data_IF_224296371526
#
_entry.id   IF_224296371526
#
_cell.length_a   1.000
_cell.length_b   1.000
_cell.length_c   1.000
_cell.angle_alpha   90.00
_cell.angle_beta   90.00
_cell.angle_gamma   90.00
#
_symmetry.space_group_name_H-M   'P 1'
#
loop_
_entity.id
_entity.type
_entity.pdbx_description
1 polymer ?
#
# COMPACT_ATOMS: atom_id res chain seq x y z
N UNK A 1 50.61 -1.26 -26.30
CA UNK A 1 48.96 -1.71 -27.05
C UNK A 1 47.72 -2.46 -26.23
N UNK A 2 48.33 -3.70 -25.68
CA UNK A 2 46.99 -4.24 -24.67
C UNK A 2 46.98 -3.48 -23.54
N UNK A 3 47.24 -2.43 -22.83
CA UNK A 3 46.91 -1.91 -21.79
C UNK A 3 45.83 -1.24 -21.77
N UNK A 4 45.75 -0.19 -22.69
CA UNK A 4 44.79 0.68 -23.77
C UNK A 4 43.23 0.19 -23.90
N UNK A 5 43.51 -1.35 -24.48
CA UNK A 5 42.40 -1.50 -24.68
C UNK A 5 41.82 -2.20 -24.00
N UNK A 6 41.98 -2.79 -22.58
CA UNK A 6 41.66 -2.74 -21.25
C UNK A 6 41.05 -1.59 -20.81
N UNK A 7 41.21 -0.86 -20.68
CA UNK A 7 40.89 0.46 -19.48
C UNK A 7 39.59 0.72 -20.87
N UNK A 8 39.42 0.84 -22.35
CA UNK A 8 38.30 0.53 -22.59
C UNK A 8 37.16 -0.27 -22.73
N UNK A 9 37.26 -1.61 -22.34
CA UNK A 9 36.60 -2.46 -22.26
C UNK A 9 36.17 -2.23 -20.89
N UNK A 10 36.91 -1.63 -19.56
CA UNK A 10 36.66 -1.47 -18.99
C UNK A 10 35.33 -0.58 -18.41
N UNK A 11 35.82 0.74 -19.24
CA UNK A 11 34.83 1.96 -19.36
C UNK A 11 34.05 2.01 -20.09
N UNK A 12 33.50 0.82 -20.96
CA UNK A 12 32.36 0.79 -21.42
C UNK A 12 31.64 -0.52 -20.85
N UNK A 13 32.06 -1.15 -19.71
CA UNK A 13 31.24 -2.26 -19.13
C UNK A 13 30.85 -1.71 -17.66
N UNK A 14 30.69 -0.69 -17.15
CA UNK A 14 29.44 -0.50 -16.50
C UNK A 14 28.55 0.54 -16.44
N UNK A 15 27.92 0.17 -17.67
CA UNK A 15 26.68 1.37 -18.09
C UNK A 15 25.69 -0.19 -17.42
N UNK A 16 24.83 0.34 -15.99
CA UNK A 16 23.64 -0.85 -16.09
C UNK A 16 22.91 -0.34 -17.32
N UNK A 17 22.68 -1.70 -18.03
CA UNK A 17 21.55 -1.82 -19.02
C UNK A 17 19.94 -1.42 -18.28
N UNK A 18 19.74 -0.26 -18.61
CA UNK A 18 18.49 -0.13 -18.56
C UNK A 18 17.39 -1.10 -19.12
N UNK A 19 17.15 -2.65 -18.21
CA UNK A 19 16.06 -3.29 -18.76
C UNK A 19 14.31 -2.60 -19.09
N UNK A 20 13.82 -3.28 -19.57
CA UNK A 20 12.47 -3.25 -19.45
C UNK A 20 11.92 -3.34 -17.84
N UNK A 21 12.14 -3.89 -16.94
CA UNK A 21 11.71 -4.25 -15.95
C UNK A 21 12.08 -2.54 -15.23
N UNK A 22 13.18 -2.30 -15.36
CA UNK A 22 13.28 -0.08 -15.03
C UNK A 22 12.40 0.82 -15.17
N UNK A 23 11.03 0.01 -16.50
CA UNK A 23 10.35 0.96 -16.49
C UNK A 23 9.12 0.70 -15.99
N UNK A 24 8.88 -0.61 -15.51
CA UNK A 24 7.43 -0.76 -15.22
C UNK A 24 6.69 0.52 -13.82
N UNK A 25 7.53 0.95 -13.01
CA UNK A 25 7.26 1.63 -12.07
C UNK A 25 6.23 3.47 -12.47
N UNK A 26 6.49 3.35 -13.91
CA UNK A 26 5.88 4.19 -14.74
C UNK A 26 4.33 3.36 -15.11
N UNK A 27 4.06 2.69 -15.73
CA UNK A 27 2.95 2.02 -15.71
C UNK A 27 2.09 1.51 -14.50
N UNK A 28 2.82 1.23 -13.26
CA UNK A 28 2.35 1.60 -11.60
C UNK A 28 1.68 2.87 -11.26
N UNK A 29 2.44 3.98 -11.83
CA UNK A 29 1.92 5.56 -11.53
C UNK A 29 0.37 5.25 -12.61
N UNK A 30 0.59 5.34 -13.65
CA UNK A 30 -0.49 5.55 -14.34
C UNK A 30 -1.99 4.39 -13.64
N UNK A 31 -1.45 3.51 -13.44
CA UNK A 31 -2.41 2.96 -12.74
C UNK A 31 -2.61 3.47 -11.44
N UNK A 32 -1.98 3.89 -10.82
CA UNK A 32 -2.19 4.31 -9.49
C UNK A 32 -2.78 5.78 -9.68
N UNK A 33 -2.66 6.75 -11.09
CA UNK A 33 -3.52 7.84 -11.03
C UNK A 33 -5.00 7.43 -11.93
N UNK A 34 -5.12 6.44 -12.18
CA UNK A 34 -6.33 5.64 -12.94
C UNK A 34 -7.33 5.04 -11.80
N UNK A 35 -6.58 4.61 -10.84
CA UNK A 35 -7.45 3.93 -9.71
C UNK A 35 -7.82 4.88 -8.74
N UNK A 36 -6.98 6.09 -8.44
CA UNK A 36 -6.99 7.16 -7.60
C UNK A 36 -8.21 8.15 -8.18
N UNK A 37 -8.20 8.21 -9.29
CA UNK A 37 -9.51 9.47 -10.09
C UNK A 37 -10.79 8.44 -9.82
N UNK A 38 -11.10 6.88 -9.99
CA UNK A 38 -11.80 6.00 -9.59
C UNK A 38 -12.32 6.33 -8.38
N UNK A 39 -11.63 6.49 -7.12
CA UNK A 39 -11.29 6.44 -5.53
C UNK A 39 -12.13 7.91 -5.26
N UNK A 40 -11.44 8.80 -5.82
CA UNK A 40 -12.27 10.15 -5.94
C UNK A 40 -13.56 10.30 -6.53
N UNK A 41 -13.74 9.79 -7.39
CA UNK A 41 -15.32 10.01 -7.97
C UNK A 41 -15.80 8.76 -7.18
N UNK A 42 -15.56 8.12 -6.43
CA UNK A 42 -16.96 7.35 -5.83
C UNK A 42 -17.04 8.16 -4.23
N UNK A 43 -15.53 8.32 -3.68
CA UNK A 43 -15.54 9.37 -2.65
C UNK A 43 -16.23 10.23 -2.28
N UNK A 44 -16.86 11.36 -3.59
CA UNK A 44 -17.77 12.40 -3.90
C UNK A 44 -18.84 11.77 -3.97
N UNK A 45 -19.54 10.54 -4.32
CA UNK A 45 -20.80 9.90 -4.77
C UNK A 45 -21.35 9.68 -3.64
N UNK A 46 -20.56 8.97 -2.30
CA UNK A 46 -20.97 8.24 -1.52
C UNK A 46 -20.38 9.41 -0.12
N UNK A 47 -19.95 10.45 -0.16
CA UNK A 47 -20.08 11.68 1.14
C UNK A 47 -18.92 11.10 2.04
N UNK A 48 -17.45 10.61 1.39
CA UNK A 48 -16.15 10.63 1.88
C UNK A 48 -16.43 9.55 2.88
N UNK A 49 -16.83 8.45 2.95
CA UNK A 49 -16.76 7.76 4.04
C UNK A 49 -15.04 7.52 4.47
N UNK A 50 -14.52 6.89 5.66
CA UNK A 50 -13.47 7.27 6.56
C UNK A 50 -12.29 6.00 5.04
N UNK A 51 -13.05 5.26 4.97
CA UNK A 51 -12.33 4.26 4.48
C UNK A 51 -11.78 4.48 3.18
N UNK A 52 -13.01 5.31 2.46
CA UNK A 52 -12.23 5.42 1.11
C UNK A 52 -11.46 7.29 1.31
N UNK A 53 -11.44 8.14 2.08
CA UNK A 53 -10.61 9.12 2.64
C UNK A 53 -9.36 8.17 2.21
N UNK A 54 -9.18 7.33 3.59
CA UNK A 54 -7.85 6.40 3.39
C UNK A 54 -7.25 5.63 2.34
N UNK A 55 -7.99 5.17 1.84
CA UNK A 55 -7.67 4.32 0.52
C UNK A 55 -6.90 5.42 -0.06
N UNK A 56 -8.28 6.81 -0.69
CA UNK A 56 -7.69 7.32 -1.76
C UNK A 56 -6.29 8.21 -1.53
N UNK A 57 -5.87 8.18 0.17
CA UNK A 57 -4.76 9.08 0.51
C UNK A 57 -3.88 7.75 -0.07
N UNK A 58 -3.76 6.35 0.00
CA UNK A 58 -3.35 5.56 0.06
C UNK A 58 -2.46 5.10 -1.33
N UNK A 59 -4.00 5.40 -1.84
CA UNK A 59 -3.58 5.32 -3.60
C UNK A 59 -2.15 6.38 -4.40
N UNK A 60 -2.61 7.64 -3.76
CA UNK A 60 -1.78 8.62 -4.02
C UNK A 60 -0.64 8.40 -3.56
N UNK A 61 -0.34 8.06 -2.40
CA UNK A 61 1.19 7.87 -2.09
C UNK A 61 1.97 6.74 -2.67
N UNK A 62 1.41 5.90 -2.92
CA UNK A 62 1.54 4.85 -3.79
C UNK A 62 2.28 5.18 -5.42
N UNK A 63 0.89 5.68 -5.91
CA UNK A 63 1.27 6.41 -6.85
C UNK A 63 2.47 7.17 -7.32
N UNK A 64 3.15 8.27 -6.64
CA UNK A 64 3.86 9.43 -5.78
C UNK A 64 5.03 8.54 -5.32
N UNK A 65 5.53 6.98 -4.64
CA UNK A 65 6.22 6.32 -4.65
C UNK A 65 6.77 5.79 -5.89
N UNK A 66 5.79 5.08 -6.89
CA UNK A 66 6.23 4.15 -7.57
C UNK A 66 7.07 5.39 -8.83
N UNK A 67 5.91 6.82 -8.63
CA UNK A 67 6.38 7.77 -9.98
C UNK A 67 8.17 8.18 -9.16
N UNK A 68 8.54 8.45 -8.11
CA UNK A 68 9.80 8.88 -7.84
C UNK A 68 10.73 7.21 -7.82
N UNK A 69 10.30 6.21 -7.96
CA UNK A 69 11.15 5.35 -8.22
C UNK A 69 11.30 4.94 -9.60
N UNK A 70 10.26 5.39 -10.44
CA UNK A 70 10.91 5.83 -12.10
C UNK A 70 11.55 6.95 -12.36
N UNK A 71 11.92 7.75 -11.64
CA UNK A 71 12.73 8.80 -11.87
C UNK A 71 14.05 8.95 -11.51
N UNK A 72 14.04 7.71 -10.04
CA UNK A 72 15.58 7.64 -9.30
C UNK A 72 15.98 6.88 -10.65
N UNK A 73 15.59 5.60 -10.87
CA UNK A 73 16.06 4.39 -11.53
C UNK A 73 16.25 5.23 -12.74
N UNK A 74 15.27 5.85 -14.17
CA UNK A 74 15.69 6.31 -15.42
C UNK A 74 16.65 7.14 -15.37
N UNK A 75 16.50 7.85 -14.24
CA UNK A 75 17.33 9.87 -14.55
C UNK A 75 18.49 9.57 -13.35
N UNK A 76 18.47 8.66 -12.48
CA UNK A 76 19.67 9.11 -11.46
C UNK A 76 19.02 9.22 -10.23
N UNK A 77 19.72 9.24 -8.80
CA UNK A 77 19.14 9.29 -7.31
C UNK A 77 19.79 10.33 -7.09
N UNK A 78 19.11 11.43 -5.89
CA UNK A 78 19.54 12.49 -5.82
C UNK A 78 18.72 12.06 -4.20
N UNK A 79 19.55 13.22 -2.93
CA UNK A 79 19.37 13.37 -1.94
C UNK A 79 17.79 13.59 -1.79
N UNK A 80 17.43 14.61 -2.61
CA UNK A 80 15.83 14.82 -2.16
C UNK A 80 14.91 14.12 -2.95
N UNK A 81 15.00 13.24 -4.10
CA UNK A 81 14.61 12.10 -4.77
C UNK A 81 14.28 10.78 -4.01
N UNK A 82 15.28 10.88 -3.16
CA UNK A 82 15.58 9.67 -2.27
C UNK A 82 14.36 9.71 -0.80
N UNK A 83 14.75 10.98 -0.53
CA UNK A 83 14.15 11.38 0.94
C UNK A 83 12.72 11.44 0.56
N UNK A 84 12.06 12.16 -0.69
CA UNK A 84 10.82 12.23 -0.53
C UNK A 84 10.28 10.56 -1.22
N UNK A 85 11.17 9.56 -2.16
CA UNK A 85 10.67 8.42 -2.18
C UNK A 85 10.42 7.90 -0.70
N UNK A 86 11.25 7.64 -0.13
CA UNK A 86 10.98 6.88 1.33
C UNK A 86 10.30 7.48 2.29
N UNK A 87 9.77 8.50 2.04
CA UNK A 87 8.21 9.04 2.33
C UNK A 87 7.33 8.34 2.17
N UNK A 88 6.91 8.75 0.47
CA UNK A 88 6.00 8.47 0.05
C UNK A 88 5.51 6.58 -0.20
N UNK A 89 6.39 6.43 -0.63
CA UNK A 89 6.77 4.78 -0.60
C UNK A 89 7.23 3.80 0.58
N UNK A 90 8.34 4.04 0.92
CA UNK A 90 8.50 3.67 2.35
C UNK A 90 7.65 3.19 3.73
N UNK A 91 7.07 4.83 3.79
CA UNK A 91 6.62 5.06 4.93
C UNK A 91 5.00 5.25 4.44
N UNK A 92 4.58 5.89 4.09
CA UNK A 92 3.88 6.38 3.51
C UNK A 92 2.50 5.55 2.84
N UNK A 93 3.15 4.23 2.41
CA UNK A 93 2.65 3.69 0.77
C UNK A 93 1.82 3.06 0.89
N UNK A 94 2.06 1.80 2.23
CA UNK A 94 0.85 0.83 2.26
C UNK A 94 0.38 1.21 3.47
N UNK A 95 0.38 1.79 4.65
CA UNK A 95 -0.01 2.60 5.91
C UNK A 95 -1.43 2.86 5.95
N UNK A 96 -1.32 3.98 5.07
CA UNK A 96 -3.65 4.84 4.49
C UNK A 96 -4.16 3.61 4.17
N UNK A 97 -3.46 3.02 3.15
CA UNK A 97 -4.64 1.67 2.92
C UNK A 97 -5.08 0.90 3.69
N UNK A 98 -3.86 0.30 4.75
CA UNK A 98 -4.73 -0.72 5.57
C UNK A 98 -5.37 0.61 6.80
N UNK A 99 -5.22 1.42 7.16
CA UNK A 99 -5.69 2.07 8.10
C UNK A 99 -7.41 2.27 6.79
N UNK A 100 -7.74 2.70 6.15
CA UNK A 100 -8.73 2.39 5.31
C UNK A 100 -9.37 1.10 5.13
N UNK A 101 -8.51 -0.11 5.37
CA UNK A 101 -9.27 -1.31 5.92
C UNK A 101 -9.56 -1.66 7.49
N UNK A 102 -8.94 -0.86 7.95
CA UNK A 102 -9.29 -1.02 9.34
C UNK A 102 -10.51 -0.41 9.88
N UNK A 103 -11.15 0.74 9.14
CA UNK A 103 -12.29 1.22 9.22
C UNK A 103 -13.57 0.49 8.32
N UNK A 104 -12.96 -0.58 7.87
CA UNK A 104 -13.92 -1.20 6.85
C UNK A 104 -13.97 -2.83 8.05
N UNK A 105 -13.13 -3.04 8.71
CA UNK A 105 -13.05 -4.46 9.76
C UNK A 105 -13.80 -4.51 10.98
N UNK A 106 -12.87 -2.90 11.30
CA UNK A 106 -13.76 -2.92 12.70
C UNK A 106 -14.42 -1.88 12.75
N UNK A 107 -15.01 -2.11 13.84
CA UNK A 107 -15.95 -1.11 15.08
C UNK A 107 -15.56 0.45 15.15
N UNK A 108 -16.27 1.34 14.15
CA UNK A 108 -15.67 2.72 14.34
C UNK A 108 -14.94 3.45 15.04
N UNK A 109 -15.28 2.97 16.69
CA UNK A 109 -14.54 3.56 17.87
C UNK A 109 -13.17 2.93 17.74
N UNK A 110 -12.90 1.63 17.35
CA UNK A 110 -11.87 0.75 17.77
C UNK A 110 -10.86 1.47 16.38
N UNK A 111 -11.50 1.49 15.27
CA UNK A 111 -10.81 1.93 14.06
C UNK A 111 -10.02 3.49 14.24
N UNK A 112 -10.77 4.44 14.83
CA UNK A 112 -10.73 5.79 15.01
C UNK A 112 -9.16 5.58 16.05
N UNK A 113 -9.41 4.95 17.01
CA UNK A 113 -8.32 4.58 18.52
C UNK A 113 -6.86 3.91 17.74
N UNK A 114 -6.87 2.99 16.42
CA UNK A 114 -6.18 2.77 16.29
C UNK A 114 -5.31 3.49 15.09
N UNK A 115 -6.29 4.30 14.72
CA UNK A 115 -5.51 5.28 13.79
C UNK A 115 -4.74 6.22 14.00
N UNK A 116 -5.32 6.62 15.16
CA UNK A 116 -4.53 7.72 16.95
C UNK A 116 -3.41 7.69 16.80
N UNK A 117 -3.52 5.65 17.81
CA UNK A 117 -1.77 5.35 17.84
C UNK A 117 -1.18 5.16 17.01
N UNK A 118 -1.49 4.65 15.28
CA UNK A 118 -0.60 3.96 14.51
C UNK A 118 -0.14 5.53 13.64
N UNK A 119 -0.78 6.55 13.95
CA UNK A 119 -0.14 7.08 13.04
C UNK A 119 0.89 8.83 14.01
N UNK A 120 0.90 8.19 15.60
CA UNK A 120 2.43 8.39 15.90
C UNK A 120 3.85 8.23 15.84
N UNK A 121 4.04 7.05 15.25
CA UNK A 121 4.83 6.52 14.31
C UNK A 121 5.29 7.05 13.28
N UNK A 122 4.35 7.02 12.26
CA UNK A 122 4.45 7.51 10.85
C UNK A 122 4.92 9.24 10.88
N UNK A 123 3.91 9.94 11.99
CA UNK A 123 4.30 11.34 12.00
C UNK A 123 6.16 11.73 12.49
N UNK A 124 6.15 10.49 13.81
CA UNK A 124 7.46 10.69 14.14
C UNK A 124 8.64 10.05 12.91
N UNK A 125 8.48 8.85 12.12
CA UNK A 125 9.27 8.61 10.85
C UNK A 125 9.22 9.93 10.33
N UNK A 126 7.95 10.56 9.86
CA UNK A 126 8.17 11.38 9.07
C UNK A 126 8.73 12.97 8.97
N UNK A 127 9.14 13.38 10.23
CA UNK A 127 9.47 14.00 10.58
C UNK A 127 10.89 14.15 11.08
N UNK A 128 11.12 12.58 11.20
CA UNK A 128 12.79 12.20 11.67
C UNK A 128 13.70 12.36 10.34
N UNK A 129 12.69 11.91 9.32
CA UNK A 129 13.05 11.18 7.86
C UNK A 129 13.57 13.17 6.99
N UNK A 130 12.39 13.86 7.26
CA UNK A 130 12.54 15.11 7.19
C UNK A 130 14.04 15.74 7.45
N UNK A 131 14.44 15.61 8.88
CA UNK A 131 15.17 16.10 9.56
C UNK A 131 16.77 15.63 9.63
N UNK A 132 16.66 14.70 9.36
CA UNK A 132 18.18 13.45 8.85
C UNK A 132 18.70 14.13 8.04
N UNK A 133 19.98 14.37 8.35
CA UNK A 133 20.91 13.93 7.31
C UNK A 133 21.22 12.91 6.22
N UNK A 134 21.24 13.33 5.04
CA UNK A 134 21.60 11.96 3.93
C UNK A 134 23.15 12.04 3.51
N UNK A 135 23.42 10.67 4.24
CA UNK A 135 24.54 10.44 3.35
C UNK A 135 24.96 10.17 1.71
N UNK A 136 25.25 10.89 0.77
CA UNK A 136 25.33 11.07 -0.13
C UNK A 136 26.25 9.96 -0.71
N UNK A 137 27.39 9.41 -0.12
CA UNK A 137 28.10 8.68 -0.46
C UNK A 137 27.19 6.79 -0.50
N UNK A 138 26.15 6.78 0.07
CA UNK A 138 25.56 5.62 0.52
C UNK A 138 24.36 5.97 -0.03
N UNK A 139 24.09 6.90 -1.49
CA UNK A 139 23.16 6.93 -2.44
C UNK A 139 23.13 5.87 -3.38
N UNK A 140 22.65 4.77 -3.43
CA UNK A 140 22.92 4.27 -5.06
C UNK A 140 22.26 5.12 -6.51
N UNK A 141 23.23 5.30 -7.27
CA UNK A 141 22.99 5.72 -8.45
C UNK A 141 21.64 5.69 -9.02
N UNK A 142 21.34 4.47 -8.89
CA UNK A 142 20.07 3.98 -9.86
C UNK A 142 18.56 3.44 -9.37
N UNK A 143 18.85 3.52 -7.81
CA UNK A 143 17.49 2.96 -6.91
C UNK A 143 17.45 3.62 -5.81
N UNK A 144 16.21 3.54 -5.44
CA UNK A 144 16.12 4.19 -3.80
C UNK A 144 16.56 3.28 -3.13
N UNK A 145 16.65 4.13 -1.64
CA UNK A 145 17.38 3.57 -0.82
C UNK A 145 17.13 4.03 0.65
N UNK A 146 16.80 3.23 1.80
CA UNK A 146 16.54 3.92 2.73
C UNK A 146 18.09 3.90 3.76
N UNK A 147 19.22 3.12 3.25
CA UNK A 147 20.45 3.18 3.73
C UNK A 147 21.28 4.42 3.66
N UNK A 148 21.16 5.67 3.03
CA UNK A 148 21.45 6.88 2.78
C UNK A 148 20.97 7.71 3.53
N UNK A 149 19.87 7.56 5.34
CA UNK A 149 19.64 8.16 5.99
C UNK A 149 20.30 8.13 7.28
N UNK A 150 21.03 8.90 7.62
CA UNK A 150 21.76 8.92 8.77
C UNK A 150 21.68 8.31 10.01
N UNK A 151 20.24 8.91 10.24
CA UNK A 151 19.65 8.75 11.52
C UNK A 151 19.42 7.09 11.27
N UNK A 152 19.75 6.11 11.79
CA UNK A 152 19.57 4.80 11.50
C UNK A 152 18.38 4.47 12.67
N UNK A 153 17.99 4.54 13.38
CA UNK A 153 16.72 4.36 14.50
C UNK A 153 15.94 4.32 13.41
N UNK A 154 15.58 5.44 12.57
CA UNK A 154 14.40 5.36 11.48
C UNK A 154 13.85 4.12 10.68
N UNK A 155 15.39 3.43 10.24
CA UNK A 155 14.75 2.78 9.36
C UNK A 155 14.42 1.75 10.37
N UNK A 156 14.09 1.19 11.64
CA UNK A 156 13.22 0.32 12.76
C UNK A 156 12.16 0.47 12.70
N UNK A 157 11.47 1.63 12.47
CA UNK A 157 10.08 2.71 12.43
C UNK A 157 9.27 1.39 11.22
N UNK A 158 10.30 1.97 9.94
CA UNK A 158 9.83 1.72 8.57
C UNK A 158 8.97 0.03 9.01
N UNK A 159 9.54 -0.72 9.26
CA UNK A 159 9.03 -2.49 9.89
C UNK A 159 8.08 -2.56 10.44
N UNK A 160 7.60 -1.83 11.12
CA UNK A 160 6.91 -1.76 12.41
C UNK A 160 5.40 -0.93 11.85
N UNK A 161 5.60 -0.38 10.98
CA UNK A 161 4.56 0.54 10.02
C UNK A 161 4.07 -0.25 9.22
N UNK A 162 5.19 -1.51 8.46
CA UNK A 162 4.21 -1.84 7.26
C UNK A 162 3.80 -3.32 7.51
N UNK A 163 4.27 -3.87 9.16
CA UNK A 163 3.95 -4.53 9.65
C UNK A 163 2.04 -4.38 9.77
N UNK A 164 2.12 -3.38 10.58
CA UNK A 164 0.33 -2.75 10.53
C UNK A 164 -0.14 -3.05 9.51
N UNK A 165 0.46 -2.22 8.16
CA UNK A 165 0.27 -2.28 7.48
C UNK A 165 -0.42 -3.64 6.39
N UNK A 166 0.78 -4.68 6.91
CA UNK A 166 0.58 -6.09 6.23
C UNK A 166 -0.51 -6.57 7.10
N UNK A 167 -0.58 -6.50 8.42
CA UNK A 167 -1.79 -7.18 8.96
C UNK A 167 -2.85 -6.53 9.16
N UNK A 168 -3.30 -5.85 8.63
CA UNK A 168 -4.64 -5.11 8.45
C UNK A 168 -5.27 -4.58 7.42
N UNK A 169 -4.21 -4.66 5.94
CA UNK A 169 -4.30 -4.51 4.38
C UNK A 169 -4.80 -6.02 4.03
N UNK A 170 -3.90 -6.96 4.16
CA UNK A 170 -3.83 -8.02 3.97
C UNK A 170 -3.83 -9.23 4.86
N UNK A 171 -4.34 -9.48 6.20
CA UNK A 171 -4.86 -9.51 6.86
C UNK A 171 -6.40 -9.82 7.32
N UNK A 172 -6.75 -8.47 7.41
CA UNK A 172 -8.55 -7.99 7.02
C UNK A 172 -9.11 -8.01 5.70
N UNK A 173 -8.21 -8.52 4.66
CA UNK A 173 -8.95 -8.69 3.65
C UNK A 173 -9.00 -10.57 3.76
N UNK A 174 -7.62 -10.76 3.93
CA UNK A 174 -7.91 -12.59 3.98
C UNK A 174 -9.06 -12.88 5.15
N UNK A 175 -8.96 -12.22 6.14
CA UNK A 175 -10.25 -12.37 7.03
C UNK A 175 -11.47 -12.11 6.83
N UNK A 176 -11.89 -11.26 5.55
CA UNK A 176 -13.17 -11.09 5.44
C UNK A 176 -13.32 -11.70 4.35
N UNK A 177 -12.71 -12.35 3.56
CA UNK A 177 -12.64 -13.35 2.71
C UNK A 177 -13.44 -14.45 3.03
N UNK A 178 -12.79 -15.18 4.38
CA UNK A 178 -13.02 -16.11 4.89
C UNK A 178 -14.27 -16.08 5.34
N UNK A 179 -14.71 -14.88 6.43
CA UNK A 179 -16.06 -14.12 6.80
C UNK A 179 -17.44 -14.15 5.64
N UNK A 180 -16.80 -14.04 4.55
CA UNK A 180 -18.10 -14.01 3.48
C UNK A 180 -18.01 -15.39 2.28
N UNK A 181 -17.54 -16.81 2.81
CA UNK A 181 -17.08 -17.72 2.29
C UNK A 181 -18.27 -18.59 2.53
N UNK A 182 -19.58 -18.88 1.57
CA UNK A 182 -20.27 -19.67 1.51
C UNK A 182 -21.97 -18.18 2.11
N UNK A 183 -21.82 -17.64 2.23
CA UNK A 183 -22.79 -16.21 2.65
C UNK A 183 -23.67 -16.29 1.06
N UNK A 184 -24.80 -16.51 0.98
CA UNK A 184 -25.21 -16.07 -0.41
C UNK A 184 -25.21 -14.85 -0.97
N UNK A 185 -24.81 -14.41 -2.57
CA UNK A 185 -24.86 -13.33 -2.81
C UNK A 185 -23.55 -12.54 -2.54
N UNK A 186 -22.54 -13.12 -1.64
CA UNK A 186 -21.40 -12.18 -1.01
C UNK A 186 -20.17 -12.77 -2.11
N UNK A 187 -19.86 -14.02 -3.29
CA UNK A 187 -19.13 -14.24 -3.69
C UNK A 187 -18.33 -12.93 -4.31
N UNK A 188 -19.31 -11.72 -5.39
CA UNK A 188 -17.64 -10.91 -5.44
C UNK A 188 -17.36 -10.34 -4.37
N UNK A 189 -17.81 -10.47 -3.31
CA UNK A 189 -16.77 -9.89 -2.09
C UNK A 189 -15.54 -10.76 -1.49
N UNK A 190 -16.47 -12.69 -1.84
CA UNK A 190 -15.15 -13.06 -0.95
C UNK A 190 -13.65 -13.17 -2.70
N UNK A 191 -14.40 -12.94 -3.81
CA UNK A 191 -12.87 -12.81 -4.79
C UNK A 191 -12.37 -11.88 -4.50
N UNK A 192 -12.99 -10.24 -4.38
CA UNK A 192 -12.91 -9.12 -4.13
C UNK A 192 -11.41 -8.90 -3.48
N UNK A 193 -12.05 -9.45 -1.72
CA UNK A 193 -11.12 -9.54 -0.37
C UNK A 193 -9.74 -10.27 -0.88
N UNK A 194 -10.17 -11.47 -1.14
CA UNK A 194 -8.57 -12.37 -1.80
C UNK A 194 -7.78 -11.69 -2.81
N UNK A 195 -8.42 -10.87 -3.75
CA UNK A 195 -7.36 -10.81 -4.76
C UNK A 195 -7.04 -9.23 -4.36
N UNK A 196 -7.46 -8.64 -3.01
CA UNK A 196 -6.87 -7.04 -2.24
C UNK A 196 -5.76 -7.85 -1.25
N UNK A 197 -5.92 -9.01 -1.00
CA UNK A 197 -4.74 -9.71 0.38
C UNK A 197 -3.82 -10.10 -0.34
N UNK A 198 -3.77 -10.78 -1.71
CA UNK A 198 -2.57 -11.13 -2.76
C UNK A 198 -1.95 -10.17 -3.64
N UNK A 199 -3.10 -8.82 -3.54
CA UNK A 199 -1.98 -7.21 -3.89
C UNK A 199 -1.64 -6.62 -3.24
N UNK A 200 -1.87 -6.97 -2.03
CA UNK A 200 -1.32 -6.21 -0.44
C UNK A 200 0.14 -6.89 -0.21
N UNK A 201 0.21 -8.62 -0.51
CA UNK A 201 1.00 -9.47 -0.16
C UNK A 201 2.46 -8.62 -1.06
N UNK A 202 2.22 -8.93 -2.11
CA UNK A 202 2.97 -8.71 -3.11
C UNK A 202 4.29 -7.45 -3.30
N UNK A 203 3.76 -6.19 -2.74
CA UNK A 203 4.70 -4.95 -2.94
C UNK A 203 5.34 -5.67 -1.00
N UNK A 204 4.66 -6.36 -0.67
CA UNK A 204 5.64 -6.41 0.80
C UNK A 204 6.86 -7.79 0.45
N UNK A 205 6.75 -8.44 -0.16
CA UNK A 205 7.61 -9.68 -0.38
C UNK A 205 8.62 -8.96 -1.74
N UNK A 206 8.46 -8.07 -2.54
CA UNK A 206 9.39 -7.17 -3.04
C UNK A 206 10.00 -6.02 -2.54
N UNK A 207 9.74 -5.95 -1.20
CA UNK A 207 10.09 -4.71 -0.48
C UNK A 207 11.34 -5.59 0.42
N UNK A 208 10.95 -7.03 0.37
CA UNK A 208 11.91 -7.65 1.10
C UNK A 208 13.26 -8.25 0.18
N UNK A 209 13.07 -8.34 -0.66
CA UNK A 209 13.76 -8.78 -2.03
C UNK A 209 14.50 -7.77 -2.33
N UNK A 210 14.27 -6.65 -2.73
CA UNK A 210 15.10 -5.29 -2.60
C UNK A 210 15.51 -5.14 -1.50
N UNK A 211 15.43 -5.11 -0.03
CA UNK A 211 16.43 -5.25 0.60
C UNK A 211 17.62 -5.84 0.75
N UNK A 212 17.25 -7.03 -0.12
CA UNK A 212 18.05 -8.15 -0.42
C UNK A 212 18.98 -8.03 -1.03
N UNK A 213 18.59 -6.73 -2.10
CA UNK A 213 19.44 -6.34 -3.48
C UNK A 213 18.78 -6.80 -4.42
N UNK A 214 17.49 -7.45 -4.46
CA UNK A 214 16.93 -7.68 -6.04
C UNK A 214 15.71 -6.25 -6.33
N UNK A 215 15.96 -5.27 -7.02
CA UNK A 215 14.90 -4.20 -6.39
C UNK A 215 13.74 -4.12 -7.40
N UNK A 216 14.05 -4.79 -8.77
CA UNK A 216 13.72 -4.99 -10.07
C UNK A 216 12.38 -5.77 -9.33
N UNK A 217 12.38 -6.98 -8.37
CA UNK A 217 11.15 -7.39 -8.11
C UNK A 217 10.24 -6.69 -7.37
N UNK A 218 10.59 -5.70 -6.79
CA UNK A 218 9.28 -4.76 -6.18
C UNK A 218 8.89 -4.35 -7.18
N UNK A 219 9.36 -3.65 -8.66
CA UNK A 219 8.48 -3.35 -9.47
C UNK A 219 7.24 -4.13 -9.76
N UNK A 220 7.56 -5.22 -10.44
CA UNK A 220 6.73 -6.47 -10.72
C UNK A 220 6.03 -6.30 -9.50
N UNK A 221 6.20 -6.53 -8.37
CA UNK A 221 5.46 -6.99 -7.55
C UNK A 221 4.28 -5.80 -7.20
N UNK A 222 4.94 -4.39 -7.05
CA UNK A 222 4.09 -3.70 -7.04
C UNK A 222 3.04 -3.10 -8.58
N UNK A 223 3.64 -3.31 -9.45
CA UNK A 223 2.53 -3.59 -10.90
C UNK A 223 1.12 -4.40 -10.56
N UNK A 224 1.64 -5.64 -10.08
CA UNK A 224 0.55 -6.73 -10.38
C UNK A 224 -0.16 -6.81 -8.81
N UNK A 225 1.04 -5.93 -8.11
CA UNK A 225 0.33 -5.88 -6.18
C UNK A 225 -0.88 -4.67 -6.40
N UNK A 226 -0.87 -3.65 -7.15
CA UNK A 226 -1.69 -2.63 -7.45
C UNK A 226 -2.90 -3.03 -8.49
N UNK A 227 -3.08 -3.55 -9.45
CA UNK A 227 -3.98 -4.27 -10.20
C UNK A 227 -4.83 -5.30 -9.64
N UNK A 228 -3.95 -5.82 -8.68
CA UNK A 228 -4.85 -7.05 -7.81
C UNK A 228 -5.78 -6.20 -7.09
N UNK A 229 -5.29 -5.33 -6.33
CA UNK A 229 -5.91 -4.51 -5.44
C UNK A 229 -7.30 -3.68 -6.55
N UNK A 230 -6.86 -3.39 -7.37
CA UNK A 230 -7.95 -2.81 -8.22
C UNK A 230 -9.06 -3.14 -8.56
N UNK A 231 -8.64 -3.95 -8.98
CA UNK A 231 -9.88 -5.50 -9.98
C UNK A 231 -10.58 -5.92 -8.55
N UNK A 232 -9.77 -6.66 -7.22
CA UNK A 232 -10.22 -6.35 -6.10
C UNK A 232 -11.57 -5.79 -5.54
N UNK A 233 -10.91 -4.31 -5.26
CA UNK A 233 -12.54 -3.19 -5.27
C UNK A 233 -13.04 -3.14 -6.22
N UNK A 234 -12.57 -3.52 -7.66
CA UNK A 234 -14.17 -3.82 -8.54
C UNK A 234 -14.78 -4.51 -8.43
N UNK A 235 -14.48 -6.03 -7.37
CA UNK A 235 -15.58 -6.65 -7.40
C UNK A 235 -16.20 -6.74 -6.33
N UNK A 236 -15.73 -5.89 -5.09
CA UNK A 236 -16.02 -5.14 -3.45
C UNK A 236 -17.34 -4.80 -4.14
N UNK A 237 -17.53 -4.09 -4.99
CA UNK A 237 -18.26 -3.16 -4.84
C UNK A 237 -19.32 -3.25 -6.07
N UNK A 238 -19.08 -3.95 -6.83
CA UNK A 238 -20.34 -4.82 -7.58
C UNK A 238 -21.37 -5.73 -6.66
N UNK A 239 -20.92 -6.07 -5.84
CA UNK A 239 -22.04 -6.67 -4.56
C UNK A 239 -22.53 -5.96 -3.94
N UNK A 240 -22.52 -4.47 -4.03
CA UNK A 240 -23.81 -3.21 -3.45
C UNK A 240 -24.21 -3.17 -4.32
N UNK A 241 -25.48 -4.10 -4.04
CA UNK A 241 -27.11 -4.01 -4.41
C UNK A 241 -28.11 -3.02 -4.22
N UNK A 242 -28.18 -2.33 -5.08
CA UNK A 242 -29.29 -1.01 -5.17
C UNK A 242 -30.16 -0.83 -3.72
N UNK A 243 -30.46 -2.06 -2.98
CA UNK A 243 -31.66 -1.47 -2.26
C UNK A 243 -30.69 -1.90 -0.97
N UNK A 244 -29.85 -1.27 -0.36
CA UNK A 244 -28.50 -1.72 0.89
C UNK A 244 -29.35 -0.39 1.65
N UNK A 245 -29.91 0.82 1.12
CA UNK A 245 -30.45 1.74 2.41
C UNK A 245 -30.76 2.22 2.87
N UNK A 246 -31.56 0.53 4.22
CA UNK A 246 -31.81 -0.19 4.62
C UNK A 246 -31.19 -0.71 6.08
N UNK A 247 -29.26 -1.04 5.57
CA UNK A 247 -28.83 -2.08 6.83
C UNK A 247 -27.62 -1.63 7.10
N UNK A 248 -27.64 0.10 7.38
CA UNK A 248 -26.57 0.56 8.47
C UNK A 248 -27.25 1.03 9.79
N UNK A 249 -28.51 0.49 10.54
CA UNK A 249 -28.70 0.01 11.35
C UNK A 249 -28.04 -1.05 12.39
N UNK A 250 -27.46 -1.00 13.19
CA UNK A 250 -26.83 -2.16 13.89
C UNK A 250 -27.72 -3.15 14.22
N UNK A 251 -27.28 -4.53 14.10
CA UNK A 251 -28.04 -5.52 14.47
C UNK A 251 -28.46 -5.52 15.96
N UNK A 252 -29.74 -5.02 15.67
CA UNK A 252 -30.46 -5.42 17.36
C UNK A 252 -30.39 -7.05 17.30
N UNK A 253 -29.87 -7.59 18.79
CA UNK A 253 -29.61 -8.97 19.18
C UNK A 253 -30.92 -8.94 19.75
N UNK A 254 -31.51 -9.46 18.69
CA UNK A 254 -33.03 -10.00 19.32
C UNK A 254 -32.53 -11.42 19.92
N UNK A 255 -32.87 -11.27 21.75
CA UNK A 255 -33.12 -12.34 22.53
C UNK A 255 -34.78 -13.16 22.54
N UNK A 256 -34.48 -14.48 22.12
CA UNK A 256 -35.36 -15.11 22.35
C UNK A 256 -36.32 -15.30 23.31
N UNK A 257 -37.43 -14.76 23.32
CA UNK A 257 -38.77 -15.53 24.27
C UNK A 257 -38.45 -15.53 25.84
N UNK A 258 -39.66 -15.04 26.58
CA UNK A 258 -40.70 -15.80 27.63
C UNK A 258 -42.13 -15.55 27.55
N UNK A 259 -42.57 -17.12 26.85
CA UNK A 259 -43.32 -17.56 27.04
C UNK A 259 -44.08 -17.82 28.57
N UNK A 260 -45.01 -17.00 28.81
CA UNK A 260 -45.88 -17.29 29.88
C UNK A 260 -47.19 -17.26 29.72
N UNK A 261 -47.69 -18.61 29.85
CA UNK A 261 -49.06 -19.19 29.71
C UNK A 261 -49.91 -19.01 30.88
N UNK A 262 -51.15 -18.60 31.14
CA UNK A 262 -52.59 -19.42 31.51
C UNK A 262 -52.81 -18.39 32.85
N UNK A 263 -53.85 -18.41 32.23
CA UNK A 263 -55.23 -18.39 33.58
C UNK A 263 -55.09 -16.84 34.05
N UNK A 264 -56.35 -16.13 34.97
CA UNK A 264 -57.53 -16.23 34.66
C UNK A 264 -58.41 -15.51 34.47
#
# INVERSE_FOLDING_TARGET
>A
MVAIRRDLSSSIMATSEILFVHYLPIPTTVVAIAFLAVLIHRGRHRGWPPHLVWWTIGVACYGAGTMLESIITLRGNSEGLNRWWYLAGAILGAWPLATGSVYLVLARRTATTLTAISVVPVILATVAVLLSPIDVTQIPAHRPSGSAIEWTWIRALTPVINLYAALFLVGGAAWSCVQFRGVPDQRPRVIGTALIALGGLLPGIGGGMAKAGMVEALYVAELVGLLLIWAGYQCCIRSATPNDGHLDAPAAVSTPAASEGSAA
#
